data_IF_674051672219
#
_entry.id   IF_674051672219
#
_cell.length_a   1.000
_cell.length_b   1.000
_cell.length_c   1.000
_cell.angle_alpha   90.00
_cell.angle_beta   90.00
_cell.angle_gamma   90.00
#
_symmetry.space_group_name_H-M   'P 1'
#
loop_
_entity.id
_entity.type
_entity.pdbx_description
1 polymer ?
#
# COMPACT_ATOMS: atom_id res chain seq x y z
N UNK A 1 -36.14 32.39 -57.73
CA UNK A 1 -34.76 32.28 -57.55
C UNK A 1 -34.96 32.14 -55.78
N UNK A 2 -34.38 30.96 -55.41
CA UNK A 2 -34.16 30.48 -53.87
C UNK A 2 -32.99 31.43 -53.74
N UNK A 3 -33.02 32.55 -52.92
CA UNK A 3 -32.03 33.29 -52.19
C UNK A 3 -30.81 32.34 -51.20
N UNK A 4 -29.87 31.85 -51.13
CA UNK A 4 -29.28 30.97 -50.18
C UNK A 4 -28.63 32.26 -49.51
N UNK A 5 -29.23 32.51 -48.05
CA UNK A 5 -28.57 32.93 -47.32
C UNK A 5 -27.48 32.52 -46.62
N UNK A 6 -26.57 32.93 -45.94
CA UNK A 6 -25.50 32.11 -45.11
C UNK A 6 -26.06 32.50 -43.51
N UNK A 7 -26.96 33.34 -43.08
CA UNK A 7 -27.32 33.64 -41.87
C UNK A 7 -28.34 34.20 -41.43
N UNK A 8 -29.54 33.76 -40.73
CA UNK A 8 -31.04 34.01 -40.39
C UNK A 8 -30.95 35.49 -40.16
N UNK A 9 -29.93 36.48 -39.82
CA UNK A 9 -30.08 37.47 -39.95
C UNK A 9 -29.85 38.16 -41.01
N UNK A 10 -29.53 37.98 -42.13
CA UNK A 10 -29.59 38.20 -43.62
C UNK A 10 -30.82 38.21 -44.26
N UNK A 11 -31.87 37.42 -43.63
CA UNK A 11 -33.19 37.35 -44.46
C UNK A 11 -34.30 38.52 -44.02
N UNK A 12 -34.21 39.55 -45.32
CA UNK A 12 -35.24 40.25 -45.10
C UNK A 12 -36.29 40.07 -44.32
N UNK A 13 -37.26 41.19 -44.05
CA UNK A 13 -38.53 41.76 -43.62
C UNK A 13 -39.44 41.74 -44.71
N UNK A 14 -40.45 40.74 -45.07
CA UNK A 14 -41.69 41.06 -45.99
C UNK A 14 -41.97 42.64 -46.22
N UNK A 15 -42.09 42.73 -47.37
CA UNK A 15 -43.11 43.98 -47.54
C UNK A 15 -44.92 44.16 -46.93
N UNK A 16 -45.13 42.76 -46.89
CA UNK A 16 -46.69 42.30 -47.73
C UNK A 16 -47.13 42.10 -46.02
N UNK A 17 -46.08 42.12 -44.70
CA UNK A 17 -47.13 42.10 -43.60
C UNK A 17 -47.71 43.61 -42.63
N UNK A 18 -48.88 42.85 -42.15
CA UNK A 18 -49.40 43.76 -41.10
C UNK A 18 -48.34 44.32 -39.94
N UNK A 19 -48.25 45.33 -39.51
CA UNK A 19 -47.82 46.02 -38.20
C UNK A 19 -47.58 44.64 -36.94
N UNK A 20 -48.72 43.84 -36.74
CA UNK A 20 -48.57 42.90 -36.00
C UNK A 20 -47.72 41.39 -36.56
N UNK A 21 -48.08 40.99 -37.88
CA UNK A 21 -47.25 40.42 -37.97
C UNK A 21 -45.51 40.68 -38.06
N UNK A 22 -45.19 41.99 -38.54
CA UNK A 22 -44.00 42.38 -38.53
C UNK A 22 -43.09 42.91 -37.59
N UNK A 23 -43.78 42.66 -35.75
CA UNK A 23 -43.29 42.30 -34.87
C UNK A 23 -42.69 41.40 -34.57
N UNK A 24 -43.97 40.92 -34.84
CA UNK A 24 -43.93 39.13 -34.43
C UNK A 24 -42.59 38.13 -35.00
N UNK A 25 -42.36 38.66 -36.38
CA UNK A 25 -41.44 37.89 -37.54
C UNK A 25 -39.83 38.92 -37.07
N UNK A 26 -40.18 40.02 -36.54
CA UNK A 26 -38.76 40.35 -36.17
C UNK A 26 -38.28 39.96 -34.57
N UNK A 27 -39.06 39.30 -33.80
CA UNK A 27 -38.69 38.64 -32.09
C UNK A 27 -38.74 37.44 -32.82
N UNK A 28 -39.54 36.78 -33.81
CA UNK A 28 -39.25 35.03 -34.26
C UNK A 28 -37.56 35.39 -35.16
N UNK A 29 -37.22 36.05 -35.79
CA UNK A 29 -35.85 36.55 -36.36
C UNK A 29 -35.02 36.68 -35.13
N UNK A 30 -35.15 37.52 -34.42
CA UNK A 30 -34.26 37.62 -33.31
C UNK A 30 -34.02 36.64 -32.51
N UNK A 31 -34.68 35.60 -32.16
CA UNK A 31 -34.68 34.47 -31.49
C UNK A 31 -34.41 33.42 -32.15
N UNK A 32 -34.00 33.16 -33.69
CA UNK A 32 -33.30 31.99 -34.13
C UNK A 32 -32.01 32.96 -34.91
N UNK A 33 -31.55 34.07 -34.52
CA UNK A 33 -30.65 34.71 -34.51
C UNK A 33 -29.42 34.39 -33.76
N UNK A 34 -30.10 34.43 -32.46
CA UNK A 34 -29.68 33.76 -30.98
C UNK A 34 -29.25 32.31 -30.94
N UNK A 35 -30.02 31.78 -31.25
CA UNK A 35 -30.09 30.16 -31.39
C UNK A 35 -28.96 29.80 -32.26
N UNK A 36 -28.54 30.58 -33.45
CA UNK A 36 -28.03 30.33 -34.72
C UNK A 36 -26.20 30.58 -33.82
N UNK A 37 -26.03 32.02 -33.35
CA UNK A 37 -25.20 32.14 -32.49
C UNK A 37 -24.61 31.04 -31.65
N UNK A 38 -25.49 30.37 -30.78
CA UNK A 38 -25.22 29.81 -30.10
C UNK A 38 -24.48 28.23 -30.44
N UNK A 39 -25.24 28.30 -31.74
CA UNK A 39 -24.76 26.54 -31.92
C UNK A 39 -23.81 26.84 -32.87
N UNK A 40 -23.26 28.27 -33.09
CA UNK A 40 -21.69 28.55 -33.91
C UNK A 40 -20.87 28.58 -32.62
N UNK A 41 -21.31 29.23 -31.74
CA UNK A 41 -20.31 28.85 -30.39
C UNK A 41 -19.89 27.56 -29.81
N UNK A 42 -21.16 26.10 -29.94
CA UNK A 42 -20.73 25.19 -29.62
C UNK A 42 -20.18 24.44 -30.69
N UNK A 43 -20.05 24.53 -31.27
CA UNK A 43 -19.70 24.18 -33.19
C UNK A 43 -18.03 24.36 -32.60
N UNK A 44 -17.61 25.66 -32.57
CA UNK A 44 -16.47 26.08 -32.09
C UNK A 44 -15.65 25.84 -31.04
N UNK A 45 -16.56 25.29 -29.82
CA UNK A 45 -15.90 25.11 -28.90
C UNK A 45 -15.88 26.22 -27.69
N UNK A 46 -16.48 27.63 -28.13
CA UNK A 46 -16.63 28.69 -27.29
C UNK A 46 -17.58 29.08 -26.37
N UNK A 47 -18.62 28.00 -26.46
CA UNK A 47 -19.86 27.88 -25.40
C UNK A 47 -19.48 28.45 -24.48
N UNK A 48 -20.07 29.07 -23.25
CA UNK A 48 -19.10 29.01 -21.76
C UNK A 48 -19.72 28.31 -21.01
N UNK A 49 -20.59 27.54 -21.19
CA UNK A 49 -21.24 26.63 -20.30
C UNK A 49 -20.54 24.95 -21.01
N UNK A 50 -20.40 24.62 -22.01
CA UNK A 50 -19.45 24.19 -22.46
C UNK A 50 -17.21 24.21 -21.86
N UNK A 51 -17.18 25.10 -22.08
CA UNK A 51 -15.84 25.87 -21.36
C UNK A 51 -16.00 25.30 -20.09
N UNK A 52 -16.97 25.72 -19.07
CA UNK A 52 -17.18 25.51 -17.71
C UNK A 52 -17.22 23.60 -17.42
N UNK A 53 -17.89 23.38 -18.50
CA UNK A 53 -17.92 21.94 -18.06
C UNK A 53 -16.26 21.15 -18.51
N UNK A 54 -15.59 21.45 -19.60
CA UNK A 54 -14.18 20.95 -19.69
C UNK A 54 -13.60 21.35 -18.54
N UNK A 55 -13.73 22.74 -17.64
CA UNK A 55 -12.78 23.17 -16.31
C UNK A 55 -13.20 22.06 -15.45
N UNK A 56 -14.23 22.07 -14.94
CA UNK A 56 -15.08 20.65 -14.18
C UNK A 56 -14.12 19.43 -14.26
N UNK A 57 -14.74 19.19 -15.92
CA UNK A 57 -13.96 17.88 -15.88
C UNK A 57 -12.54 17.75 -15.56
N UNK A 58 -11.42 18.45 -15.83
CA UNK A 58 -9.87 19.00 -15.70
C UNK A 58 -9.70 18.47 -14.18
N UNK A 59 -11.05 19.58 -13.37
CA UNK A 59 -10.61 19.54 -12.02
C UNK A 59 -10.93 18.34 -11.12
N UNK A 60 -11.54 17.91 -11.71
CA UNK A 60 -11.92 16.14 -11.36
C UNK A 60 -10.96 15.26 -11.52
N UNK A 61 -10.38 15.27 -12.73
CA UNK A 61 -9.11 14.68 -13.36
C UNK A 61 -8.12 14.96 -12.28
N UNK A 62 -7.84 16.27 -12.00
CA UNK A 62 -6.34 16.64 -11.59
C UNK A 62 -6.60 16.22 -10.11
N UNK A 63 -7.96 16.44 -9.49
CA UNK A 63 -7.85 15.71 -8.38
C UNK A 63 -7.64 14.33 -7.97
N UNK A 64 -8.43 13.54 -9.03
CA UNK A 64 -8.17 11.53 -9.07
C UNK A 64 -6.96 11.81 -9.03
N UNK A 65 -6.03 12.27 -9.50
CA UNK A 65 -4.86 11.75 -10.06
C UNK A 65 -3.95 12.19 -8.65
N UNK A 66 -3.84 13.22 -8.06
CA UNK A 66 -3.56 13.62 -6.72
C UNK A 66 -4.28 12.80 -5.97
N UNK A 67 -5.14 12.39 -5.41
CA UNK A 67 -5.63 11.28 -4.47
C UNK A 67 -4.71 9.56 -4.73
N UNK A 68 -4.51 9.34 -5.62
CA UNK A 68 -4.42 8.22 -6.33
C UNK A 68 -2.87 8.30 -6.41
N UNK A 69 -2.30 9.75 -6.29
CA UNK A 69 -0.47 9.51 -6.21
C UNK A 69 -0.83 10.08 -4.53
N UNK A 70 -0.91 10.41 -3.68
CA UNK A 70 -1.22 10.50 -1.83
C UNK A 70 -1.58 8.68 -1.49
N UNK A 71 -2.62 8.09 -1.90
CA UNK A 71 -2.81 6.97 -1.76
C UNK A 71 -1.18 6.21 -2.13
N UNK A 72 -0.63 6.19 -2.91
CA UNK A 72 0.64 5.54 -3.58
C UNK A 72 1.89 5.63 -2.72
N UNK A 73 1.87 6.91 -1.91
CA UNK A 73 2.76 7.25 -1.08
C UNK A 73 2.77 7.02 0.24
N UNK A 74 1.49 6.94 0.71
CA UNK A 74 1.18 6.54 2.32
C UNK A 74 1.31 5.12 2.24
N UNK A 75 1.29 4.22 0.90
CA UNK A 75 1.27 3.13 0.60
C UNK A 75 2.78 2.93 1.04
N UNK A 76 3.84 3.03 0.14
CA UNK A 76 5.49 3.40 0.64
C UNK A 76 5.82 3.28 1.56
N UNK A 77 5.42 4.61 2.49
CA UNK A 77 5.51 4.60 3.94
C UNK A 77 5.29 3.76 4.71
N UNK A 78 3.79 2.94 4.74
CA UNK A 78 4.02 1.95 5.40
C UNK A 78 4.60 0.48 5.10
N UNK A 79 5.02 0.51 4.22
CA UNK A 79 6.09 -0.43 3.56
C UNK A 79 7.03 -0.33 3.88
N UNK A 80 7.66 0.75 3.57
CA UNK A 80 9.11 1.06 4.63
C UNK A 80 9.46 0.81 6.20
N UNK A 81 8.04 1.38 6.39
CA UNK A 81 7.98 1.46 8.05
C UNK A 81 7.80 -0.63 8.50
N UNK A 82 7.27 -0.81 7.96
CA UNK A 82 7.45 -2.16 8.12
C UNK A 82 8.45 -3.19 7.78
N UNK A 83 8.78 -3.14 6.71
CA UNK A 83 10.24 -3.25 6.69
C UNK A 83 11.09 -3.04 7.14
N UNK A 84 11.39 -2.06 8.13
CA UNK A 84 12.36 -1.87 8.90
C UNK A 84 11.84 -2.32 10.77
N UNK A 85 10.65 -2.18 11.09
CA UNK A 85 10.10 -2.87 11.76
C UNK A 85 10.61 -4.36 11.75
N UNK A 86 10.38 -5.01 10.82
CA UNK A 86 10.73 -6.38 10.71
C UNK A 86 11.96 -6.83 10.42
N UNK A 87 13.03 -5.60 10.16
CA UNK A 87 14.62 -5.87 10.19
C UNK A 87 14.86 -5.96 11.51
N UNK A 88 14.81 -4.71 12.24
CA UNK A 88 15.03 -4.48 13.51
C UNK A 88 14.40 -5.96 14.33
N UNK A 89 13.38 -6.45 14.14
CA UNK A 89 13.21 -7.77 15.06
C UNK A 89 13.76 -8.88 14.71
N UNK A 90 14.47 -8.85 13.15
CA UNK A 90 15.30 -9.90 12.65
C UNK A 90 16.99 -9.89 13.23
N UNK A 91 17.29 -8.94 13.09
CA UNK A 91 18.37 -7.99 14.31
C UNK A 91 18.34 -8.62 15.74
N UNK A 92 17.28 -8.24 16.67
CA UNK A 92 17.20 -8.66 18.07
C UNK A 92 17.16 -10.04 17.63
N UNK A 93 16.17 -11.05 17.29
CA UNK A 93 16.17 -12.63 17.52
C UNK A 93 17.61 -12.74 16.86
N UNK A 94 18.46 -12.41 15.96
CA UNK A 94 19.89 -12.94 15.74
C UNK A 94 20.34 -12.72 17.14
N UNK A 95 20.79 -11.86 17.85
CA UNK A 95 21.66 -11.62 18.89
C UNK A 95 21.02 -12.75 20.18
N UNK A 96 19.49 -12.49 20.18
CA UNK A 96 19.18 -13.64 21.09
C UNK A 96 19.84 -15.16 20.51
N UNK A 97 19.82 -15.06 19.39
CA UNK A 97 20.32 -16.95 19.49
C UNK A 97 21.66 -17.00 19.33
N UNK A 98 22.24 -15.89 19.24
CA UNK A 98 23.73 -15.96 19.53
C UNK A 98 24.22 -16.08 21.22
N UNK A 99 23.32 -15.17 21.85
CA UNK A 99 23.57 -15.44 23.32
C UNK A 99 23.31 -17.27 23.71
N UNK A 100 21.92 -17.73 23.07
CA UNK A 100 21.82 -19.09 23.38
C UNK A 100 22.18 -19.52 22.71
N UNK A 101 23.08 -20.19 21.70
CA UNK A 101 23.98 -20.91 21.72
C UNK A 101 25.37 -20.08 22.31
N UNK A 102 26.20 -19.25 22.70
CA UNK A 102 27.38 -19.04 23.56
C UNK A 102 27.04 -20.13 24.68
N UNK A 103 25.77 -19.80 25.44
CA UNK A 103 24.87 -20.68 26.78
C UNK A 103 25.16 -21.97 26.59
N UNK A 104 24.86 -22.22 25.41
CA UNK A 104 24.99 -23.79 25.22
C UNK A 104 25.95 -24.53 25.01
N UNK A 105 26.83 -23.58 24.23
CA UNK A 105 28.39 -24.05 24.06
C UNK A 105 28.99 -24.64 25.36
N UNK A 106 29.08 -23.22 25.79
CA UNK A 106 29.31 -23.03 27.48
C UNK A 106 28.69 -24.54 28.30
N UNK A 107 27.82 -25.01 28.32
CA UNK A 107 26.96 -25.88 28.68
C UNK A 107 27.16 -27.62 28.50
N UNK A 108 27.81 -27.58 27.29
CA UNK A 108 27.91 -28.67 26.27
C UNK A 108 29.59 -28.80 27.00
N UNK A 109 30.67 -27.75 27.04
CA UNK A 109 31.79 -28.34 27.02
C UNK A 109 31.60 -28.00 28.60
N UNK A 110 31.70 -27.37 29.65
CA UNK A 110 31.24 -27.58 31.10
C UNK A 110 30.76 -29.26 30.98
N UNK A 111 29.90 -29.67 30.81
CA UNK A 111 29.29 -31.07 31.04
C UNK A 111 30.86 -32.14 30.48
N UNK A 112 30.98 -32.16 29.43
CA UNK A 112 32.58 -32.40 28.93
C UNK A 112 33.16 -32.88 29.93
N UNK A 113 33.83 -31.36 30.15
CA UNK A 113 34.97 -31.06 31.02
C UNK A 113 35.02 -32.10 32.15
N UNK A 114 33.06 -31.63 32.63
CA UNK A 114 33.31 -32.73 34.01
C UNK A 114 33.25 -34.41 33.89
N UNK A 115 32.69 -34.86 32.94
CA UNK A 115 32.87 -36.37 32.28
C UNK A 115 34.34 -36.60 32.10
N UNK A 116 35.16 -35.93 31.36
CA UNK A 116 36.39 -36.37 31.27
C UNK A 116 37.94 -36.30 32.82
N UNK A 117 37.05 -34.90 33.67
CA UNK A 117 37.53 -35.08 34.84
C UNK A 117 37.10 -35.96 35.97
N UNK A 118 36.23 -36.71 35.83
CA UNK A 118 35.88 -37.44 36.97
C UNK A 118 36.14 -38.79 36.24
N UNK A 119 36.60 -38.77 34.81
CA UNK A 119 37.66 -40.21 34.29
C UNK A 119 39.10 -40.07 35.10
N UNK A 120 39.74 -39.01 35.17
CA UNK A 120 40.79 -38.70 35.49
C UNK A 120 40.86 -38.80 36.91
N UNK A 121 39.43 -38.49 37.55
CA UNK A 121 39.90 -38.84 38.78
C UNK A 121 39.45 -40.39 39.39
N UNK A 122 38.72 -40.92 38.50
CA UNK A 122 39.41 -42.55 38.98
C UNK A 122 40.13 -42.90 38.38
N UNK A 123 41.28 -42.32 37.77
CA UNK A 123 42.68 -42.94 37.22
C UNK A 123 43.94 -42.22 38.72
N UNK A 124 43.47 -41.06 39.01
CA UNK A 124 44.82 -40.43 39.75
C UNK A 124 43.87 -41.02 41.58
N UNK A 125 43.02 -40.81 41.79
CA UNK A 125 42.32 -41.25 43.33
C UNK A 125 42.90 -39.88 44.31
N UNK A 126 44.24 -40.17 44.61
CA UNK A 126 44.47 -39.17 45.59
C UNK A 126 44.63 -37.84 45.09
N UNK A 127 45.98 -38.02 44.43
CA UNK A 127 46.18 -37.02 43.63
C UNK A 127 45.82 -35.74 42.77
N UNK A 128 44.51 -36.29 42.92
CA UNK A 128 43.36 -35.69 41.62
C UNK A 128 42.84 -34.49 42.45
N UNK A 129 42.77 -34.08 43.44
CA UNK A 129 42.14 -32.59 43.92
C UNK A 129 43.45 -31.31 44.12
N UNK A 130 44.76 -31.99 44.02
CA UNK A 130 45.85 -31.19 44.33
C UNK A 130 45.92 -30.70 42.24
N UNK A 131 45.91 -31.98 41.53
CA UNK A 131 46.06 -31.35 40.17
C UNK A 131 44.91 -31.11 39.43
N UNK A 132 43.56 -30.75 39.64
CA UNK A 132 42.71 -30.36 39.35
C UNK A 132 42.28 -28.39 40.09
N UNK A 133 43.13 -27.94 41.87
CA UNK A 133 43.11 -27.41 41.61
C UNK A 133 44.38 -26.42 41.28
N UNK A 134 44.90 -27.17 40.56
CA UNK A 134 46.38 -26.22 39.72
C UNK A 134 46.13 -26.14 38.05
N UNK A 135 45.14 -26.97 37.76
CA UNK A 135 45.01 -27.16 36.41
C UNK A 135 43.43 -27.23 35.91
N UNK A 136 43.14 -26.73 36.88
CA UNK A 136 40.87 -26.51 36.88
C UNK A 136 40.84 -25.27 35.58
N UNK A 137 39.81 -25.88 34.90
CA UNK A 137 38.90 -24.97 34.09
C UNK A 137 38.25 -23.86 34.86
N UNK A 138 37.90 -22.43 35.02
CA UNK A 138 36.88 -22.16 35.70
C UNK A 138 35.73 -22.13 34.47
N UNK A 139 35.04 -22.31 34.40
CA UNK A 139 33.38 -21.49 33.44
C UNK A 139 33.09 -20.25 34.24
N UNK A 140 31.99 -19.84 33.38
CA UNK A 140 31.45 -18.25 33.61
C UNK A 140 29.76 -18.98 34.70
N UNK A 141 29.61 -18.48 35.36
CA UNK A 141 28.69 -18.48 35.84
C UNK A 141 27.44 -18.35 34.84
N UNK A 142 26.78 -19.85 34.74
CA UNK A 142 25.10 -19.87 33.62
C UNK A 142 24.03 -20.07 34.76
N UNK A 143 23.22 -19.26 34.50
CA UNK A 143 21.97 -19.53 34.81
C UNK A 143 21.53 -20.53 34.55
N UNK A 144 21.06 -21.68 35.85
CA UNK A 144 20.33 -22.89 35.09
C UNK A 144 18.98 -22.78 35.07
N UNK A 145 18.72 -21.82 33.84
CA UNK A 145 16.47 -22.25 33.78
C UNK A 145 16.49 -23.65 33.74
N UNK A 146 15.73 -24.62 34.57
CA UNK A 146 16.01 -25.79 34.71
C UNK A 146 14.62 -26.75 33.69
N UNK A 147 13.94 -25.29 33.06
CA UNK A 147 12.71 -25.59 31.86
C UNK A 147 13.51 -26.00 30.67
N UNK A 148 14.30 -26.06 30.61
CA UNK A 148 14.89 -26.03 29.13
C UNK A 148 14.94 -28.05 28.50
N UNK A 149 14.26 -28.44 29.07
CA UNK A 149 14.49 -30.29 28.81
C UNK A 149 13.62 -30.27 27.44
N UNK A 150 12.74 -29.45 27.05
CA UNK A 150 11.65 -29.30 25.73
C UNK A 150 12.05 -28.89 24.78
N UNK A 151 13.11 -27.82 24.52
CA UNK A 151 13.61 -26.95 23.61
C UNK A 151 14.63 -27.62 22.59
N UNK A 152 14.27 -28.91 22.59
CA UNK A 152 15.52 -29.55 21.10
C UNK A 152 14.46 -29.66 20.20
N UNK A 153 13.18 -28.87 20.02
CA UNK A 153 12.17 -29.13 18.89
C UNK A 153 12.57 -27.72 18.36
N UNK A 154 13.00 -27.81 17.09
CA UNK A 154 13.32 -26.61 16.16
C UNK A 154 12.07 -25.05 16.21
N UNK A 155 12.36 -24.31 16.74
CA UNK A 155 11.11 -23.24 16.40
C UNK A 155 10.72 -23.82 15.22
N UNK A 156 8.95 -23.83 15.05
CA UNK A 156 8.59 -24.25 13.59
C UNK A 156 8.57 -22.51 12.93
N UNK A 157 9.10 -22.96 12.15
CA UNK A 157 9.38 -21.23 10.92
C UNK A 157 7.78 -20.63 11.30
N UNK A 158 7.68 -19.67 11.18
CA UNK A 158 6.11 -18.76 11.37
C UNK A 158 5.55 -18.95 9.68
N UNK A 159 4.94 -19.57 9.91
CA UNK A 159 4.15 -20.01 8.33
C UNK A 159 3.67 -18.32 8.31
N UNK A 160 3.92 -17.86 7.33
CA UNK A 160 2.94 -16.17 6.94
C UNK A 160 1.87 -16.68 6.32
N UNK A 161 0.55 -17.34 6.83
CA UNK A 161 -0.33 -17.48 6.40
C UNK A 161 -0.86 -16.05 6.55
N UNK A 162 -1.35 -15.70 5.64
CA UNK A 162 -2.39 -14.22 5.36
C UNK A 162 -4.07 -14.69 6.38
N UNK A 163 -4.32 -14.08 7.40
CA UNK A 163 -5.51 -14.37 8.26
C UNK A 163 -6.81 -14.52 7.40
N UNK A 164 -7.58 -15.74 7.85
CA UNK A 164 -8.61 -16.02 7.07
C UNK A 164 -9.58 -14.91 6.97
N UNK A 165 -9.02 -13.48 7.32
CA UNK A 165 -10.35 -12.33 7.71
C UNK A 165 -9.65 -11.31 6.27
N UNK A 166 -8.00 -11.43 6.34
CA UNK A 166 -7.65 -10.75 4.97
C UNK A 166 -8.03 -11.48 3.71
N UNK A 167 -8.21 -13.02 4.24
CA UNK A 167 -8.10 -13.20 2.49
C UNK A 167 -9.82 -13.37 2.03
N UNK A 168 -10.54 -13.23 3.39
CA UNK A 168 -12.39 -12.80 2.80
C UNK A 168 -11.79 -11.49 2.25
N UNK A 169 -11.97 -10.62 3.11
CA UNK A 169 -11.87 -8.82 2.17
C UNK A 169 -11.06 -9.04 1.10
N UNK A 170 -10.28 -9.45 0.64
CA UNK A 170 -9.46 -9.29 -0.14
C UNK A 170 -10.78 -10.05 -1.58
N UNK A 171 -10.78 -11.19 -0.96
CA UNK A 171 -11.89 -11.81 -2.07
C UNK A 171 -13.25 -11.18 -2.13
N UNK A 172 -13.71 -10.12 -1.65
CA UNK A 172 -14.99 -9.55 -1.41
C UNK A 172 -14.77 -8.61 -2.42
N UNK A 173 -13.45 -7.72 -2.10
CA UNK A 173 -12.77 -6.62 -2.84
C UNK A 173 -12.90 -7.04 -5.06
N UNK A 174 -12.38 -8.20 -4.76
CA UNK A 174 -12.11 -8.84 -6.19
C UNK A 174 -13.63 -9.07 -6.71
N UNK A 175 -14.68 -9.33 -5.49
CA UNK A 175 -15.78 -9.72 -6.54
C UNK A 175 -16.60 -8.15 -6.63
N UNK A 176 -16.22 -7.14 -6.25
CA UNK A 176 -17.19 -5.66 -6.24
C UNK A 176 -16.61 -5.23 -7.43
N UNK A 177 -15.02 -5.31 -7.75
CA UNK A 177 -14.30 -4.80 -8.89
C UNK A 177 -14.81 -5.55 -10.08
N UNK A 178 -15.43 -7.17 -10.05
CA UNK A 178 -15.95 -7.35 -11.34
C UNK A 178 -17.36 -7.80 -11.11
N UNK A 179 -18.48 -7.03 -10.51
CA UNK A 179 -19.57 -6.45 -10.58
C UNK A 179 -19.63 -5.47 -11.49
N UNK A 180 -18.55 -4.37 -10.70
CA UNK A 180 -18.78 -3.15 -11.22
C UNK A 180 -18.04 -3.14 -12.97
N UNK A 181 -17.77 -3.90 -13.09
CA UNK A 181 -16.83 -4.15 -14.62
C UNK A 181 -17.86 -4.69 -15.59
N UNK A 182 -18.99 -5.00 -14.99
CA UNK A 182 -19.98 -5.94 -16.13
C UNK A 182 -21.24 -4.85 -16.17
N UNK A 183 -21.36 -3.90 -15.60
CA UNK A 183 -22.38 -2.77 -15.91
C UNK A 183 -21.31 -1.93 -16.91
#
# INVERSE_FOLDING_TARGET
>A
MTNSFKSVSEIPVPDNLSDLERIEFNAYKQALVELEQEWLQLKNGENPDQKACQTYINDIKTKRIQQAQDRLNLRKEIIEKQAAKEKERILQQQEDYKKLLFERIIKSYHQSYNTVTSQLKELMDKDYGQFIAQNGITFPDIHNEQQVRTRMSQPEEPKIRLSSAESEQDVRLIQQILQNAGQ
#
